data_IF_328318452813
#
_entry.id   IF_328318452813
#
_cell.length_a   1.000
_cell.length_b   1.000
_cell.length_c   1.000
_cell.angle_alpha   90.00
_cell.angle_beta   90.00
_cell.angle_gamma   90.00
#
_symmetry.space_group_name_H-M   'P 1'
#
loop_
_entity.id
_entity.type
_entity.pdbx_description
1 polymer ?
#
# COMPACT_ATOMS: atom_id res chain seq x y z
N UNK A 1 -6.35 -2.13 -19.29
CA UNK A 1 -5.49 -1.78 -18.94
C UNK A 1 -4.60 -1.97 -20.29
N UNK A 2 -4.13 -0.84 -20.93
CA UNK A 2 -2.87 -0.73 -22.37
C UNK A 2 -1.89 -1.27 -21.48
N UNK A 3 -0.64 -2.25 -21.98
CA UNK A 3 0.60 -2.17 -21.46
C UNK A 3 1.35 -1.24 -22.40
N UNK A 4 1.35 -0.16 -21.36
CA UNK A 4 2.98 0.56 -21.85
C UNK A 4 4.61 0.29 -22.04
N UNK A 5 4.97 -0.34 -22.67
CA UNK A 5 5.74 -1.12 -23.14
C UNK A 5 6.97 0.25 -22.62
N UNK A 6 8.08 -0.53 -21.94
CA UNK A 6 9.44 0.25 -21.39
C UNK A 6 10.10 0.37 -22.64
N UNK A 7 10.78 1.32 -22.99
CA UNK A 7 11.38 1.42 -24.25
C UNK A 7 12.44 2.04 -23.67
N UNK A 8 14.17 1.56 -23.26
CA UNK A 8 15.21 1.98 -22.85
C UNK A 8 15.81 2.54 -24.04
N UNK A 9 15.51 3.93 -24.53
CA UNK A 9 16.11 4.29 -25.19
C UNK A 9 17.73 4.73 -24.95
N UNK A 10 18.26 4.19 -26.07
CA UNK A 10 20.18 4.99 -25.52
C UNK A 10 20.34 5.88 -26.10
N UNK A 11 21.78 6.93 -25.85
CA UNK A 11 22.00 7.98 -26.19
C UNK A 11 22.33 8.09 -27.81
N UNK A 12 22.76 6.97 -28.68
CA UNK A 12 23.20 6.38 -29.51
C UNK A 12 21.56 6.29 -30.67
N UNK A 13 20.59 6.30 -29.99
CA UNK A 13 19.18 6.28 -30.62
C UNK A 13 18.81 7.82 -31.57
N UNK A 14 18.48 7.37 -32.71
CA UNK A 14 17.79 8.47 -33.19
C UNK A 14 16.58 9.02 -32.69
N UNK A 15 15.50 8.66 -31.56
CA UNK A 15 15.04 9.28 -30.82
C UNK A 15 15.24 10.12 -29.35
N UNK A 16 16.41 9.29 -28.70
CA UNK A 16 17.46 10.38 -27.86
C UNK A 16 17.58 11.58 -28.41
N UNK A 17 17.73 12.33 -29.81
CA UNK A 17 18.15 13.76 -30.16
C UNK A 17 16.53 14.24 -30.07
N UNK A 18 15.52 13.61 -29.80
CA UNK A 18 13.97 13.93 -30.37
C UNK A 18 13.60 14.09 -28.85
N UNK A 19 14.20 13.17 -27.28
CA UNK A 19 14.37 13.44 -26.09
C UNK A 19 15.07 15.00 -26.37
N UNK A 20 14.55 16.50 -26.48
CA UNK A 20 15.37 16.90 -26.22
C UNK A 20 15.78 17.66 -24.56
N UNK A 21 17.20 17.31 -24.42
CA UNK A 21 17.51 17.22 -22.84
C UNK A 21 17.06 18.42 -22.26
N UNK A 22 16.74 19.97 -23.20
CA UNK A 22 15.93 20.63 -22.53
C UNK A 22 14.87 20.75 -22.57
N UNK A 23 13.76 20.37 -23.34
CA UNK A 23 12.56 19.59 -22.66
C UNK A 23 12.63 18.78 -21.47
N UNK A 24 13.31 17.12 -21.04
CA UNK A 24 13.33 16.96 -20.05
C UNK A 24 13.66 17.56 -18.74
N UNK A 25 14.76 18.40 -18.85
CA UNK A 25 14.79 18.75 -17.37
C UNK A 25 14.10 20.02 -17.35
N UNK A 26 13.51 21.19 -17.98
CA UNK A 26 12.24 21.55 -18.15
C UNK A 26 11.18 20.65 -17.59
N UNK A 27 10.89 19.95 -17.97
CA UNK A 27 9.78 18.98 -17.28
C UNK A 27 10.05 18.45 -16.09
N UNK A 28 11.40 18.19 -15.14
CA UNK A 28 11.84 17.50 -14.13
C UNK A 28 11.73 18.84 -13.47
N UNK A 29 12.36 20.03 -13.78
CA UNK A 29 12.12 21.39 -13.41
C UNK A 29 10.38 21.37 -12.61
N UNK A 30 9.87 21.63 -13.67
CA UNK A 30 8.20 22.06 -13.65
C UNK A 30 7.46 21.00 -12.15
N UNK A 31 8.05 19.55 -12.68
CA UNK A 31 7.74 18.81 -11.73
C UNK A 31 7.97 18.72 -10.20
N UNK A 32 9.49 19.19 -9.92
CA UNK A 32 9.79 19.69 -8.92
C UNK A 32 9.12 20.63 -8.48
N UNK A 33 8.75 21.68 -8.76
CA UNK A 33 8.05 22.88 -8.67
C UNK A 33 6.34 22.77 -8.34
N UNK A 34 5.82 21.73 -8.73
CA UNK A 34 4.51 21.20 -8.73
C UNK A 34 4.79 20.63 -7.52
N UNK A 35 5.75 19.38 -7.18
CA UNK A 35 5.54 18.71 -5.96
C UNK A 35 6.08 19.89 -4.95
N UNK A 36 6.75 20.89 -4.61
CA UNK A 36 7.18 21.56 -3.43
C UNK A 36 6.04 22.50 -3.12
N UNK A 37 5.20 22.95 -4.55
CA UNK A 37 4.01 23.61 -4.26
C UNK A 37 2.80 23.26 -3.56
N UNK A 38 2.85 21.97 -3.78
CA UNK A 38 1.63 21.00 -3.11
C UNK A 38 2.25 20.70 -2.36
N UNK A 39 3.27 20.38 -1.82
CA UNK A 39 4.01 19.79 -0.63
C UNK A 39 3.75 20.59 0.60
N UNK A 40 3.94 22.20 0.21
CA UNK A 40 3.99 23.91 1.34
C UNK A 40 2.45 23.78 1.20
N UNK A 41 1.59 23.26 0.40
CA UNK A 41 -0.14 23.82 1.07
C UNK A 41 -0.37 22.46 1.82
N UNK A 42 -0.17 20.97 1.39
CA UNK A 42 -0.26 20.24 2.56
C UNK A 42 0.27 20.27 4.22
N UNK A 43 1.77 20.73 4.06
CA UNK A 43 2.02 21.01 5.13
C UNK A 43 1.81 22.55 5.85
N UNK A 44 1.08 23.20 5.44
CA UNK A 44 0.69 24.55 6.35
C UNK A 44 -0.69 24.12 6.67
N UNK A 45 -1.69 23.34 5.79
CA UNK A 45 -2.84 22.79 6.51
C UNK A 45 -2.05 21.91 7.86
N UNK A 46 -1.57 20.90 7.47
CA UNK A 46 -1.02 20.43 8.68
C UNK A 46 -0.74 20.69 9.84
N UNK A 47 0.12 21.52 9.71
CA UNK A 47 0.46 22.49 10.66
C UNK A 47 -0.41 23.19 11.43
N UNK A 48 -1.34 23.77 10.88
CA UNK A 48 -1.74 24.87 11.57
C UNK A 48 -3.52 24.05 11.79
N UNK A 49 -4.12 22.76 11.37
CA UNK A 49 -4.83 22.48 11.58
C UNK A 49 -5.30 21.43 12.25
N UNK A 50 -3.84 20.86 12.10
CA UNK A 50 -3.26 19.29 12.49
C UNK A 50 -4.24 18.27 11.31
N UNK A 51 -4.56 18.46 10.22
CA UNK A 51 -5.47 17.92 9.70
C UNK A 51 -4.96 17.44 8.25
N UNK A 52 -4.64 16.41 7.61
CA UNK A 52 -4.04 15.69 6.54
C UNK A 52 -5.26 16.07 5.06
N UNK A 53 -4.89 16.90 3.88
CA UNK A 53 -4.74 17.14 2.70
C UNK A 53 -4.87 16.07 1.83
N UNK A 54 -6.11 15.38 1.53
CA UNK A 54 -5.58 14.39 0.94
C UNK A 54 -5.64 14.13 -0.90
N UNK A 55 -5.27 13.65 -1.42
CA UNK A 55 -5.18 13.39 -2.94
C UNK A 55 -6.36 14.05 -3.98
N UNK A 56 -7.64 13.82 -3.57
CA UNK A 56 -8.40 14.54 -4.25
C UNK A 56 -8.64 16.15 -3.70
N UNK A 57 -8.40 16.42 -2.71
CA UNK A 57 -8.48 17.85 -2.26
C UNK A 57 -7.17 18.67 -2.57
N UNK A 58 -6.27 17.54 -2.93
CA UNK A 58 -4.95 18.54 -2.80
C UNK A 58 -5.01 18.67 -4.56
N UNK A 59 -5.44 18.12 -5.45
CA UNK A 59 -5.13 18.20 -6.86
C UNK A 59 -6.57 18.95 -7.34
N UNK A 60 -7.90 19.10 -6.98
CA UNK A 60 -8.87 20.39 -6.96
C UNK A 60 -8.31 22.06 -6.60
N UNK A 61 -7.30 21.62 -5.86
CA UNK A 61 -6.53 22.94 -5.50
C UNK A 61 -5.69 22.87 -6.60
N UNK A 62 -4.22 22.51 -6.60
CA UNK A 62 -3.45 22.59 -7.70
C UNK A 62 -3.86 22.66 -8.60
N UNK A 63 -4.95 22.23 -9.75
CA UNK A 63 -5.53 22.36 -10.83
C UNK A 63 -5.44 24.05 -11.58
N UNK A 64 -5.60 24.92 -10.35
CA UNK A 64 -5.51 26.21 -10.85
C UNK A 64 -4.34 27.01 -10.63
N UNK A 65 -3.20 25.90 -10.21
CA UNK A 65 -2.17 26.47 -10.09
C UNK A 65 -0.73 26.44 -11.16
N UNK A 66 0.00 27.52 -11.48
CA UNK A 66 0.90 27.80 -12.39
C UNK A 66 1.58 26.40 -12.74
N UNK A 67 2.37 25.64 -11.28
CA UNK A 67 3.07 25.08 -11.83
C UNK A 67 2.03 23.60 -12.34
N UNK A 68 1.18 23.33 -12.31
CA UNK A 68 -0.29 22.15 -12.51
C UNK A 68 0.07 22.44 -14.12
N UNK A 69 -0.11 23.55 -14.19
CA UNK A 69 -1.09 23.85 -15.81
C UNK A 69 0.49 23.90 -16.67
N UNK A 70 1.79 24.11 -15.89
CA UNK A 70 3.01 23.36 -16.31
C UNK A 70 3.59 22.27 -17.14
N UNK A 71 2.54 21.69 -17.03
CA UNK A 71 3.21 20.38 -17.45
C UNK A 71 1.94 19.98 -17.36
N UNK A 72 1.65 18.68 -18.50
CA UNK A 72 0.23 17.61 -18.78
C UNK A 72 -0.23 17.11 -17.93
N UNK A 73 -1.96 16.95 -17.43
CA UNK A 73 -2.59 16.79 -16.55
C UNK A 73 -2.33 15.39 -16.16
N UNK A 74 -2.52 14.56 -16.94
CA UNK A 74 -1.87 13.25 -16.46
C UNK A 74 -0.36 13.36 -15.73
N UNK A 75 0.61 14.07 -16.00
CA UNK A 75 2.05 13.61 -15.26
C UNK A 75 1.90 14.98 -14.16
N UNK A 76 1.28 15.91 -13.98
CA UNK A 76 0.61 16.96 -12.93
C UNK A 76 0.09 15.52 -11.55
N UNK A 77 -0.65 14.72 -12.36
CA UNK A 77 -1.74 14.03 -11.20
C UNK A 77 -0.86 12.81 -10.90
N UNK A 78 0.19 12.45 -11.63
CA UNK A 78 1.44 11.09 -10.96
C UNK A 78 2.50 12.04 -9.50
N UNK A 79 2.75 13.01 -9.84
CA UNK A 79 3.26 13.94 -9.05
C UNK A 79 2.46 13.97 -7.80
N UNK A 80 1.14 14.33 -7.91
CA UNK A 80 0.64 14.60 -6.46
C UNK A 80 0.08 13.61 -6.17
N UNK A 81 0.11 11.94 -6.68
CA UNK A 81 0.00 10.85 -6.04
C UNK A 81 1.45 10.60 -5.63
N UNK A 82 2.06 10.38 -6.21
CA UNK A 82 3.30 10.08 -5.13
C UNK A 82 3.77 11.57 -4.20
N UNK A 83 3.47 12.10 -4.21
CA UNK A 83 3.52 12.99 -2.87
C UNK A 83 2.40 12.06 -1.86
N UNK A 84 1.15 11.69 -1.98
CA UNK A 84 0.43 11.43 -1.16
C UNK A 84 0.99 9.77 -0.88
N UNK A 85 1.67 9.63 -1.42
CA UNK A 85 2.22 8.21 -0.78
C UNK A 85 3.38 8.28 -0.15
N UNK A 86 4.00 9.49 -0.36
CA UNK A 86 5.63 9.81 0.96
C UNK A 86 4.55 10.33 2.22
N UNK A 87 3.31 11.18 2.04
CA UNK A 87 2.87 11.56 3.24
C UNK A 87 2.05 10.38 3.63
N UNK A 88 1.35 9.34 3.10
CA UNK A 88 1.36 8.21 3.96
C UNK A 88 2.20 7.35 4.42
N UNK A 89 3.62 7.46 3.84
CA UNK A 89 4.93 6.55 4.35
C UNK A 89 5.28 7.56 5.92
N UNK A 90 4.99 9.14 5.71
CA UNK A 90 5.39 9.65 6.36
C UNK A 90 4.74 9.47 8.04
N UNK A 91 3.12 9.19 8.11
CA UNK A 91 2.39 9.04 8.88
C UNK A 91 2.61 7.63 9.06
N UNK A 92 3.02 6.33 8.61
CA UNK A 92 3.11 5.36 9.25
C UNK A 92 4.62 5.33 10.56
N UNK A 93 5.47 6.20 9.57
CA UNK A 93 6.98 6.26 10.45
C UNK A 93 6.32 7.06 11.49
N UNK A 94 5.46 7.87 11.38
CA UNK A 94 5.11 8.95 12.93
C UNK A 94 4.31 7.87 13.59
N UNK A 95 3.92 6.84 13.15
CA UNK A 95 3.14 6.02 14.39
C UNK A 95 4.26 5.09 14.81
N UNK A 96 4.80 4.40 13.91
CA UNK A 96 5.89 3.65 14.43
C UNK A 96 6.90 4.15 16.07
N UNK A 97 7.57 5.59 15.36
CA UNK A 97 8.10 6.42 16.04
C UNK A 97 7.37 6.85 17.30
N UNK A 98 5.90 7.17 17.48
CA UNK A 98 5.13 7.18 18.57
C UNK A 98 4.85 6.13 19.51
N UNK A 99 4.84 5.07 19.14
CA UNK A 99 4.40 3.63 19.37
C UNK A 99 6.22 2.81 20.10
N UNK A 100 7.03 3.55 19.63
CA UNK A 100 8.64 3.52 20.32
C UNK A 100 8.83 4.00 21.63
N UNK A 101 8.06 5.22 21.33
CA UNK A 101 8.11 6.06 22.38
C UNK A 101 7.43 5.95 23.77
N UNK A 102 6.43 4.67 23.93
CA UNK A 102 5.85 4.17 24.77
C UNK A 102 6.29 2.91 24.77
N UNK A 103 7.22 2.16 24.19
CA UNK A 103 7.45 1.09 24.43
C UNK A 103 7.01 -0.44 23.83
N UNK A 104 6.00 0.47 22.76
CA UNK A 104 5.15 -0.77 22.07
C UNK A 104 6.11 -1.02 21.06
N UNK A 105 6.06 -1.77 19.99
CA UNK A 105 7.10 -2.40 19.68
C UNK A 105 6.04 -2.88 18.22
N UNK A 106 6.66 -2.66 15.99
CA UNK A 106 5.58 -2.13 15.41
C UNK A 106 6.28 -2.86 14.49
N UNK A 107 5.49 -3.87 14.33
CA UNK A 107 5.88 -4.77 13.04
C UNK A 107 5.19 -4.69 11.65
N UNK A 108 5.91 -4.55 10.41
CA UNK A 108 5.29 -4.04 9.27
C UNK A 108 4.68 -5.68 8.60
N UNK A 109 3.77 -5.43 8.43
CA UNK A 109 3.09 -6.80 7.91
C UNK A 109 2.35 -7.05 6.50
N UNK A 110 2.88 -8.00 4.99
CA UNK A 110 2.04 -7.79 4.09
C UNK A 110 0.93 -8.44 3.93
N UNK A 111 -0.43 -7.95 3.39
CA UNK A 111 -1.57 -8.57 4.15
C UNK A 111 -2.34 -8.97 2.88
N UNK A 112 -1.29 -9.70 1.96
CA UNK A 112 -2.39 -10.14 1.06
C UNK A 112 -3.06 -11.30 1.37
N UNK A 113 -4.29 -11.46 0.70
CA UNK A 113 -5.08 -12.57 1.34
C UNK A 113 -5.76 -12.65 2.46
N UNK A 114 -5.60 -11.29 3.54
CA UNK A 114 -6.04 -11.52 4.75
C UNK A 114 -7.55 -11.42 5.31
N UNK A 115 -7.92 -10.70 4.14
CA UNK A 115 -9.71 -10.41 3.97
C UNK A 115 -10.35 -11.51 3.15
N UNK A 116 -9.79 -12.43 2.49
CA UNK A 116 -10.07 -13.02 1.68
C UNK A 116 -10.35 -14.47 2.88
N UNK A 117 -9.13 -14.94 3.27
CA UNK A 117 -9.12 -16.12 3.61
C UNK A 117 -9.74 -16.31 5.47
N UNK A 118 -10.75 -17.53 5.60
CA UNK A 118 -11.18 -17.62 6.82
C UNK A 118 -9.73 -17.43 7.74
N UNK A 119 -10.88 -17.04 9.02
CA UNK A 119 -9.29 -17.35 10.06
C UNK A 119 -9.92 -18.62 11.14
N UNK A 120 -11.31 -18.54 11.07
CA UNK A 120 -11.99 -20.06 11.87
C UNK A 120 -11.49 -21.24 11.06
N UNK A 121 -11.52 -21.05 9.58
CA UNK A 121 -10.95 -22.20 8.83
C UNK A 121 -9.58 -22.85 8.63
N UNK A 122 -9.11 -21.95 9.47
CA UNK A 122 -7.15 -21.89 9.08
C UNK A 122 -6.63 -21.51 8.26
N UNK A 123 -7.23 -21.66 6.83
CA UNK A 123 -7.11 -21.37 5.59
C UNK A 123 -5.45 -21.01 5.46
N UNK A 124 -4.92 -21.22 4.48
CA UNK A 124 -3.40 -20.98 3.92
C UNK A 124 -3.68 -19.20 3.59
N UNK A 125 -2.42 -18.41 3.71
CA UNK A 125 -2.19 -17.37 3.46
C UNK A 125 -1.26 -17.01 2.64
N UNK A 126 -1.23 -17.31 1.64
CA UNK A 126 0.08 -16.63 0.85
C UNK A 126 0.10 -15.43 0.82
N UNK A 127 1.80 -15.22 0.43
CA UNK A 127 2.41 -13.80 -0.23
C UNK A 127 2.11 -14.07 -1.61
N UNK A 128 1.61 -12.71 -2.01
CA UNK A 128 1.18 -12.80 -3.39
C UNK A 128 2.39 -12.45 -4.14
N UNK A 129 2.50 -13.62 -5.33
CA UNK A 129 3.65 -13.72 -6.31
C UNK A 129 4.32 -14.70 -5.94
N UNK A 130 4.70 -15.57 -4.76
CA UNK A 130 5.09 -16.81 -4.35
C UNK A 130 4.68 -18.07 -4.66
N UNK A 131 3.48 -18.30 -5.20
CA UNK A 131 2.86 -19.38 -5.15
C UNK A 131 2.18 -19.69 -6.44
N UNK A 132 3.66 -19.60 -7.49
CA UNK A 132 3.01 -20.09 -9.52
C UNK A 132 1.36 -19.02 -9.39
N UNK A 133 0.85 -19.38 -10.53
CA UNK A 133 -0.23 -18.88 -11.04
C UNK A 133 -1.00 -19.57 -10.72
N UNK A 134 -1.31 -20.90 -9.44
CA UNK A 134 -2.27 -21.37 -9.25
C UNK A 134 -2.99 -20.23 -8.19
N UNK A 135 -4.48 -19.48 -8.53
CA UNK A 135 -4.91 -18.76 -7.65
C UNK A 135 -5.63 -19.47 -6.17
N UNK A 136 -5.42 -19.11 -5.02
CA UNK A 136 -5.49 -19.43 -3.49
C UNK A 136 -6.96 -19.57 -3.86
N UNK A 137 -7.79 -20.58 -3.46
CA UNK A 137 -9.04 -20.67 -2.96
C UNK A 137 -9.11 -20.68 -1.35
N UNK A 138 -10.19 -20.15 -1.24
CA UNK A 138 -10.43 -20.04 0.88
C UNK A 138 -11.66 -20.52 0.34
N UNK A 139 -12.02 -20.99 1.83
CA UNK A 139 -13.10 -22.06 2.31
C UNK A 139 -14.22 -20.69 2.71
N UNK A 140 -13.97 -19.23 3.37
CA UNK A 140 -14.83 -18.35 3.71
C UNK A 140 -15.11 -17.35 2.58
N UNK A 141 -16.11 -17.00 2.68
CA UNK A 141 -16.48 -15.52 1.53
C UNK A 141 -16.81 -14.63 2.84
N UNK A 142 -16.48 -13.19 2.64
CA UNK A 142 -17.14 -12.10 2.77
C UNK A 142 -18.75 -11.81 2.15
N UNK A 143 -19.30 -11.17 3.01
CA UNK A 143 -21.00 -10.99 2.58
C UNK A 143 -21.36 -9.42 2.52
N UNK A 144 -20.85 -8.91 2.95
CA UNK A 144 -21.05 -7.28 3.09
C UNK A 144 -19.71 -6.88 3.85
N UNK A 145 -20.45 -5.91 4.00
CA UNK A 145 -19.13 -4.54 5.09
C UNK A 145 -19.45 -4.76 6.31
N UNK A 146 -18.85 -5.18 7.24
CA UNK A 146 -18.41 -5.89 8.84
C UNK A 146 -19.09 -7.30 8.85
N UNK A 147 -19.24 -8.20 7.68
CA UNK A 147 -19.84 -9.42 8.03
C UNK A 147 -19.21 -10.34 6.75
N UNK A 148 -18.58 -11.64 7.65
CA UNK A 148 -17.83 -12.65 6.96
C UNK A 148 -18.34 -13.97 7.47
N UNK A 149 -18.57 -15.21 6.31
CA UNK A 149 -18.94 -16.33 6.40
C UNK A 149 -18.30 -17.30 6.40
N UNK A 150 -18.07 -18.53 7.65
CA UNK A 150 -16.74 -19.14 7.60
C UNK A 150 -17.40 -20.43 6.30
N UNK A 151 -16.40 -21.46 5.93
CA UNK A 151 -16.94 -22.82 5.40
C UNK A 151 -18.41 -23.30 6.32
N UNK A 152 -18.37 -23.18 7.73
CA UNK A 152 -18.96 -23.89 8.70
C UNK A 152 -20.75 -23.34 8.19
N UNK A 153 -20.61 -22.26 8.00
CA UNK A 153 -21.88 -21.20 7.40
C UNK A 153 -21.99 -20.29 9.10
N UNK A 154 -20.91 -20.15 9.56
CA UNK A 154 -21.12 -19.24 11.03
C UNK A 154 -20.53 -17.88 10.41
N UNK A 155 -21.66 -16.39 10.98
CA UNK A 155 -21.11 -15.42 10.55
C UNK A 155 -20.10 -14.45 11.30
N UNK A 156 -19.42 -13.57 11.24
CA UNK A 156 -18.36 -13.29 12.31
C UNK A 156 -18.24 -11.69 11.33
N UNK A 157 -17.82 -11.01 12.44
CA UNK A 157 -16.90 -9.60 11.99
C UNK A 157 -15.95 -9.53 10.87
N UNK A 158 -15.85 -8.55 9.88
CA UNK A 158 -15.25 -8.81 8.70
C UNK A 158 -13.39 -8.34 9.03
N UNK A 159 -13.67 -7.59 10.45
CA UNK A 159 -12.43 -6.61 10.90
C UNK A 159 -11.20 -7.18 11.59
N UNK A 160 -12.41 -8.20 12.51
CA UNK A 160 -12.05 -9.69 13.78
C UNK A 160 -11.06 -10.40 12.76
N UNK A 161 -12.04 -10.86 11.41
CA UNK A 161 -11.15 -11.89 10.17
C UNK A 161 -10.17 -11.18 9.87
N UNK A 162 -10.17 -10.27 9.39
CA UNK A 162 -8.87 -9.43 8.99
C UNK A 162 -7.60 -9.52 10.29
N UNK A 163 -7.95 -8.62 11.19
CA UNK A 163 -6.92 -8.71 12.24
C UNK A 163 -6.43 -10.00 12.86
N UNK A 164 -7.09 -11.19 13.01
CA UNK A 164 -6.65 -12.52 13.44
C UNK A 164 -5.89 -13.08 12.36
N UNK A 165 -6.22 -12.86 11.35
CA UNK A 165 -5.31 -12.96 9.33
C UNK A 165 -4.15 -12.30 9.44
N UNK A 166 -4.52 -11.53 10.35
CA UNK A 166 -2.70 -9.96 9.92
C UNK A 166 -1.98 -10.96 11.10
N UNK A 167 -2.50 -11.19 12.27
CA UNK A 167 -1.75 -11.74 13.13
C UNK A 167 -1.33 -13.02 13.24
N UNK A 168 -2.03 -14.27 12.10
CA UNK A 168 -1.40 -15.12 11.96
C UNK A 168 -0.44 -15.25 11.25
N UNK A 169 -0.11 -13.89 10.15
CA UNK A 169 0.89 -14.32 9.11
C UNK A 169 2.06 -13.14 9.35
N UNK A 170 1.98 -12.46 10.42
CA UNK A 170 3.33 -12.51 11.23
C UNK A 170 3.70 -13.38 12.14
N UNK A 171 2.86 -14.02 13.11
CA UNK A 171 3.01 -15.12 13.47
C UNK A 171 2.72 -16.46 13.26
N UNK A 172 2.76 -17.48 12.56
CA UNK A 172 2.16 -18.36 12.07
C UNK A 172 1.66 -19.34 13.00
N UNK A 173 2.30 -19.82 14.27
CA UNK A 173 2.17 -20.81 15.56
C UNK A 173 1.67 -19.76 16.85
N UNK A 174 0.86 -18.18 16.51
CA UNK A 174 0.14 -17.55 17.35
C UNK A 174 -1.06 -18.56 17.75
N UNK A 175 -1.70 -19.79 17.05
CA UNK A 175 -2.91 -20.17 17.99
C UNK A 175 -2.72 -22.17 17.06
N UNK A 176 -1.21 -22.30 16.86
CA UNK A 176 -1.39 -24.01 16.56
C UNK A 176 -1.48 -24.84 17.68
N UNK A 177 -1.23 -24.53 18.86
CA UNK A 177 -0.99 -25.91 19.92
C UNK A 177 -1.89 -24.84 21.45
N UNK A 178 -3.45 -23.77 20.72
CA UNK A 178 -4.02 -23.98 22.01
C UNK A 178 -3.77 -23.14 23.46
N UNK A 179 -3.99 -23.21 24.50
CA UNK A 179 -4.12 -22.33 25.50
C UNK A 179 -2.58 -23.25 26.15
N UNK A 180 -1.92 -24.18 26.02
CA UNK A 180 -0.48 -24.14 26.27
C UNK A 180 0.64 -22.76 25.69
N UNK A 181 0.33 -22.67 24.36
CA UNK A 181 1.05 -21.94 23.92
C UNK A 181 0.69 -20.45 23.91
N UNK A 182 -0.16 -19.87 24.50
CA UNK A 182 -0.06 -18.64 24.58
C UNK A 182 0.63 -18.05 25.99
N UNK A 183 1.41 -18.65 26.08
CA UNK A 183 2.28 -18.52 27.60
C UNK A 183 3.74 -18.73 26.77
N UNK A 184 4.01 -19.14 25.86
CA UNK A 184 4.83 -19.42 24.78
C UNK A 184 5.77 -18.19 23.85
N UNK A 185 4.48 -18.08 22.89
CA UNK A 185 4.75 -17.67 21.88
C UNK A 185 4.48 -15.92 22.00
N UNK A 186 3.37 -15.60 22.94
CA UNK A 186 3.02 -14.35 23.91
C UNK A 186 4.30 -13.44 24.65
N UNK A 187 4.47 -14.31 25.20
CA UNK A 187 5.84 -14.54 26.72
C UNK A 187 6.96 -13.94 25.48
N UNK A 188 7.37 -14.41 24.51
CA UNK A 188 8.31 -14.33 24.01
C UNK A 188 8.37 -12.39 23.18
N UNK A 189 6.95 -12.00 22.80
CA UNK A 189 6.51 -10.65 22.49
C UNK A 189 6.86 -9.74 23.41
N UNK A 190 7.19 -8.13 23.16
CA UNK A 190 6.74 -7.45 23.70
C UNK A 190 5.11 -7.52 24.42
N UNK A 191 5.13 -7.42 25.37
CA UNK A 191 3.51 -6.92 26.62
C UNK A 191 2.48 -6.24 25.25
N UNK A 192 3.07 -5.37 24.60
CA UNK A 192 2.96 -4.15 23.63
C UNK A 192 3.55 -4.74 22.12
N UNK A 193 3.13 -5.38 21.58
CA UNK A 193 3.23 -5.60 19.57
C UNK A 193 2.11 -4.93 19.20
N UNK A 194 2.13 -4.30 18.16
CA UNK A 194 1.81 -4.04 17.20
C UNK A 194 2.04 -4.15 15.91
N UNK A 195 0.80 -4.97 15.33
CA UNK A 195 0.99 -5.27 13.70
C UNK A 195 0.48 -4.33 12.75
N UNK A 196 0.90 -4.02 11.90
CA UNK A 196 0.70 -2.90 11.26
C UNK A 196 0.37 -3.48 9.48
N UNK A 197 -0.36 -3.71 8.49
CA UNK A 197 -1.47 -2.72 8.28
C UNK A 197 -0.36 -2.48 6.07
N UNK A 198 0.35 -3.67 6.02
CA UNK A 198 1.25 -2.89 4.79
C UNK A 198 0.53 -3.63 3.43
N UNK A 199 -0.12 -3.05 2.65
CA UNK A 199 -0.65 -3.62 1.33
C UNK A 199 0.13 -3.08 0.31
N UNK A 200 0.74 -3.98 -0.16
CA UNK A 200 1.67 -4.21 -1.02
C UNK A 200 0.65 -4.27 -2.52
N UNK A 201 0.80 -2.94 -3.26
CA UNK A 201 0.36 -3.21 -4.67
C UNK A 201 1.72 -3.95 -5.51
N UNK A 202 2.40 -4.94 -5.89
CA UNK A 202 2.87 -5.71 -6.53
C UNK A 202 2.17 -5.54 -8.05
N UNK A 203 2.77 -5.08 -8.85
CA UNK A 203 2.13 -4.70 -9.77
C UNK A 203 2.17 -6.28 -10.50
N UNK A 204 0.75 -7.09 -11.18
CA UNK A 204 0.95 -8.10 -11.62
C UNK A 204 2.48 -8.58 -13.03
N UNK A 205 2.72 -9.31 -12.79
CA UNK A 205 3.46 -10.02 -13.67
C UNK A 205 2.44 -10.26 -15.25
N UNK A 206 2.89 -9.91 -16.52
CA UNK A 206 2.09 -10.35 -17.34
C UNK A 206 2.03 -11.76 -17.83
N UNK A 207 0.48 -12.39 -18.22
CA UNK A 207 0.58 -13.27 -18.80
C UNK A 207 0.94 -13.66 -19.69
N UNK A 208 2.05 -14.35 -20.41
CA UNK A 208 2.82 -14.34 -21.61
C UNK A 208 1.15 -14.99 -22.62
N UNK A 209 1.15 -14.00 -23.44
CA UNK A 209 0.29 -14.73 -24.75
C UNK A 209 0.64 -15.84 -24.51
N UNK A 210 -0.35 -17.14 -25.10
CA UNK A 210 0.21 -18.13 -25.37
C UNK A 210 -0.49 -17.97 -26.93
N UNK A 211 1.26 -17.91 -28.17
CA UNK A 211 1.29 -17.30 -29.14
C UNK A 211 0.09 -18.66 -29.75
N UNK A 212 -0.46 -18.09 -30.34
CA UNK A 212 -1.49 -19.25 -31.25
C UNK A 212 -0.32 -19.03 -32.62
#
# INVERSE_FOLDING_TARGET
MQLVEKHMIKQTDPRFAALDRAAFDRAAFASKNLYNAALYEIRQHFIFTGTYVNYHAIDKIMQKHEAYRALPTKVSQQVLRLLDKNWTSFFAALKAYKATLVGISVMVQEESYTSKASFLDLDTIPVYGKMGEQKPVFSGRRISRGLYKAKSGRAFNTDVNGSYNILRKALPDAFSNGIEDVNKALVALPASLVVHPVRIVIPSQPKMSRKR
#
